data_IF_165811962760
#
_entry.id   IF_165811962760
#
_cell.length_a   1.000
_cell.length_b   1.000
_cell.length_c   1.000
_cell.angle_alpha   90.00
_cell.angle_beta   90.00
_cell.angle_gamma   90.00
#
_symmetry.space_group_name_H-M   'P 1'
#
loop_
_entity.id
_entity.type
_entity.pdbx_description
1 polymer ?
#
# COMPACT_ATOMS: atom_id res chain seq x y z
N UNK A 1 18.74 53.45 23.63
CA UNK A 1 18.15 53.29 22.68
C UNK A 1 18.59 53.11 21.12
N UNK A 2 19.97 53.58 21.24
CA UNK A 2 20.36 53.45 19.75
C UNK A 2 21.07 51.66 19.90
N UNK A 3 21.40 50.97 21.44
CA UNK A 3 22.04 49.89 21.15
C UNK A 3 21.14 48.77 21.15
N UNK A 4 19.70 49.20 21.57
CA UNK A 4 18.27 48.50 21.61
C UNK A 4 18.03 47.93 19.97
N UNK A 5 18.22 48.72 18.89
CA UNK A 5 17.19 48.72 17.58
C UNK A 5 18.69 48.27 16.80
N UNK A 6 19.82 48.38 17.33
CA UNK A 6 20.86 47.29 16.44
C UNK A 6 20.75 45.99 16.74
N UNK A 7 20.36 45.61 17.96
CA UNK A 7 20.81 44.35 18.40
C UNK A 7 19.06 44.06 17.65
N UNK A 8 18.00 44.13 17.29
CA UNK A 8 16.79 44.00 17.14
C UNK A 8 17.22 44.05 15.20
N UNK A 9 17.87 44.92 14.99
CA UNK A 9 18.14 44.68 13.55
C UNK A 9 18.75 43.45 13.08
N UNK A 10 19.88 42.77 14.13
CA UNK A 10 20.95 41.96 14.08
C UNK A 10 20.06 40.64 14.17
N UNK A 11 19.27 40.53 15.18
CA UNK A 11 18.39 39.22 14.87
C UNK A 11 17.20 39.21 13.60
N UNK A 12 17.19 40.27 13.61
CA UNK A 12 16.50 40.31 11.66
C UNK A 12 17.04 39.82 10.91
N UNK A 13 17.99 40.43 10.66
CA UNK A 13 18.99 39.89 9.44
C UNK A 13 19.40 38.19 9.53
N UNK A 14 19.70 37.63 11.07
CA UNK A 14 19.99 36.62 10.89
C UNK A 14 18.92 35.13 10.63
N UNK A 15 17.36 36.13 11.30
CA UNK A 15 16.29 35.18 10.88
C UNK A 15 16.24 34.97 9.23
N UNK A 16 16.43 36.24 8.77
CA UNK A 16 16.09 35.89 7.11
C UNK A 16 17.30 35.32 6.43
N UNK A 17 18.55 35.54 7.21
CA UNK A 17 19.46 34.16 6.47
C UNK A 17 19.25 33.06 6.75
N UNK A 18 18.86 32.53 7.78
CA UNK A 18 18.32 31.35 8.34
C UNK A 18 17.26 30.60 7.31
N UNK A 19 16.32 31.45 7.18
CA UNK A 19 15.29 31.10 6.74
C UNK A 19 15.61 31.08 5.40
N UNK A 20 16.35 31.75 4.65
CA UNK A 20 16.84 31.85 3.14
C UNK A 20 17.84 30.41 2.82
N UNK A 21 18.56 30.26 3.35
CA UNK A 21 19.24 28.87 4.02
C UNK A 21 18.40 27.87 4.15
N UNK A 22 17.32 27.44 4.94
CA UNK A 22 16.60 26.45 5.04
C UNK A 22 15.82 26.02 3.59
N UNK A 23 14.79 27.59 2.92
CA UNK A 23 14.56 27.21 1.41
C UNK A 23 15.34 26.58 0.75
N UNK A 24 17.17 27.09 0.61
CA UNK A 24 18.16 26.85 -0.62
C UNK A 24 18.29 25.27 -0.63
N UNK A 25 18.23 24.84 1.11
CA UNK A 25 18.76 23.25 1.25
C UNK A 25 17.78 22.60 0.90
N UNK A 26 16.36 22.79 0.88
CA UNK A 26 14.73 22.17 0.56
C UNK A 26 14.73 22.24 -1.13
N UNK A 27 14.98 23.59 -1.68
CA UNK A 27 15.30 23.39 -3.35
C UNK A 27 16.06 22.12 -3.53
N UNK A 28 17.57 22.40 -2.56
CA UNK A 28 18.63 21.54 -3.37
C UNK A 28 18.20 20.12 -3.40
N UNK A 29 17.45 19.55 -2.38
CA UNK A 29 17.49 18.56 -1.60
C UNK A 29 15.95 17.85 -2.58
N UNK A 30 14.84 18.54 -3.12
CA UNK A 30 14.25 18.28 -3.98
C UNK A 30 14.41 18.19 -5.40
N UNK A 31 15.54 19.23 -5.56
CA UNK A 31 15.99 18.90 -7.13
C UNK A 31 16.69 17.62 -7.20
N UNK A 32 17.65 17.01 -6.31
CA UNK A 32 18.31 16.28 -6.18
C UNK A 32 17.40 14.54 -5.83
N UNK A 33 16.38 14.82 -5.68
CA UNK A 33 15.54 13.79 -5.45
C UNK A 33 14.98 13.84 -6.72
N UNK A 34 14.67 15.04 -7.48
CA UNK A 34 14.07 14.81 -8.61
C UNK A 34 14.80 13.97 -9.89
N UNK A 35 16.29 14.55 -9.89
CA UNK A 35 17.24 14.29 -11.17
C UNK A 35 17.65 12.30 -10.65
N UNK A 36 17.62 12.36 -9.19
CA UNK A 36 18.08 10.65 -9.33
C UNK A 36 16.70 9.99 -9.46
N UNK A 37 15.61 10.32 -9.30
CA UNK A 37 14.11 9.47 -9.85
C UNK A 37 13.85 9.91 -11.21
N UNK A 38 14.24 10.51 -12.36
CA UNK A 38 14.80 10.68 -13.48
C UNK A 38 15.86 9.47 -14.02
N UNK A 39 16.59 9.12 -13.52
CA UNK A 39 17.71 8.11 -13.94
C UNK A 39 17.30 7.02 -13.48
N UNK A 40 16.39 6.64 -12.66
CA UNK A 40 15.95 5.34 -11.96
C UNK A 40 14.94 4.34 -13.77
N UNK A 41 15.04 2.93 -13.82
CA UNK A 41 14.67 2.28 -14.38
C UNK A 41 13.19 2.50 -14.21
N UNK A 42 12.11 2.94 -15.31
CA UNK A 42 10.73 3.15 -15.63
C UNK A 42 10.45 1.95 -16.45
N UNK A 43 11.30 0.37 -16.64
CA UNK A 43 10.52 -0.50 -17.24
C UNK A 43 9.61 -0.91 -16.34
N UNK A 44 8.67 -1.41 -16.36
CA UNK A 44 7.25 -2.15 -16.09
C UNK A 44 7.16 -3.25 -16.28
N UNK A 45 7.46 -3.64 -14.45
CA UNK A 45 7.33 -5.21 -13.94
C UNK A 45 5.71 -5.47 -13.21
N UNK A 46 5.68 -6.93 -13.70
CA UNK A 46 4.46 -7.03 -13.47
C UNK A 46 4.68 -8.85 -12.22
N UNK A 47 4.02 -8.20 -11.34
CA UNK A 47 4.02 -9.00 -9.71
C UNK A 47 3.94 -10.16 -10.44
N UNK A 48 4.56 -11.12 -9.74
CA UNK A 48 4.27 -12.44 -10.44
C UNK A 48 5.13 -13.46 -9.39
N UNK A 49 4.26 -14.71 -8.98
CA UNK A 49 4.71 -15.74 -8.13
C UNK A 49 4.50 -17.44 -8.36
N UNK A 50 5.81 -18.02 -7.86
CA UNK A 50 6.13 -19.46 -8.87
C UNK A 50 5.90 -20.16 -7.12
N UNK A 51 4.56 -20.65 -7.16
CA UNK A 51 4.49 -21.43 -6.13
C UNK A 51 5.48 -22.34 -6.08
N UNK A 52 5.87 -22.90 -4.45
CA UNK A 52 6.35 -24.10 -4.38
C UNK A 52 5.06 -25.12 -3.83
N UNK A 53 5.49 -26.38 -3.81
CA UNK A 53 4.74 -27.41 -2.95
C UNK A 53 5.24 -27.42 -1.32
N UNK A 54 4.56 -28.39 -0.71
CA UNK A 54 4.52 -28.44 0.87
C UNK A 54 4.06 -27.58 1.98
N UNK A 55 3.99 -26.45 1.27
CA UNK A 55 4.06 -25.09 2.56
C UNK A 55 5.44 -24.50 2.41
N UNK A 56 5.81 -24.34 1.46
CA UNK A 56 7.03 -23.92 0.99
C UNK A 56 6.92 -22.33 0.48
N UNK A 57 7.81 -21.87 1.01
CA UNK A 57 7.91 -19.96 0.67
C UNK A 57 7.50 -19.81 -1.07
N UNK A 58 7.46 -19.46 -1.65
CA UNK A 58 7.39 -19.05 -3.45
C UNK A 58 8.43 -18.27 -4.03
N UNK A 59 8.88 -18.68 -4.80
CA UNK A 59 10.14 -17.79 -6.00
C UNK A 59 9.22 -16.88 -6.22
N UNK A 60 9.67 -15.75 -5.95
CA UNK A 60 9.19 -14.28 -6.24
C UNK A 60 10.15 -13.64 -7.53
N UNK A 61 10.92 -14.27 -7.44
CA UNK A 61 11.90 -13.69 -9.06
C UNK A 61 13.47 -12.86 -8.10
N UNK A 62 14.22 -13.41 -8.29
CA UNK A 62 15.96 -12.38 -7.96
C UNK A 62 15.49 -11.12 -7.99
N UNK A 63 15.24 -10.51 -8.97
CA UNK A 63 15.16 -8.95 -9.01
C UNK A 63 13.70 -8.22 -8.98
N UNK A 64 12.53 -9.18 -8.86
CA UNK A 64 11.69 -8.26 -7.83
C UNK A 64 12.28 -8.08 -6.15
N UNK A 65 12.75 -9.59 -5.83
CA UNK A 65 12.76 -9.67 -4.49
C UNK A 65 13.98 -8.21 -3.91
N UNK A 66 14.88 -8.33 -4.77
CA UNK A 66 15.80 -7.26 -4.86
C UNK A 66 15.42 -5.79 -5.11
N UNK A 67 14.65 -5.83 -5.78
CA UNK A 67 13.72 -4.64 -5.88
C UNK A 67 12.74 -3.68 -4.96
N UNK A 68 12.02 -4.99 -4.47
CA UNK A 68 11.07 -4.64 -2.99
C UNK A 68 12.12 -4.37 -1.96
N UNK A 69 13.44 -5.33 -1.58
CA UNK A 69 13.82 -5.09 -0.20
C UNK A 69 14.78 -3.88 -0.40
N UNK A 70 15.13 -3.24 -1.62
CA UNK A 70 15.86 -1.90 -2.11
C UNK A 70 15.19 -0.47 -1.77
N UNK A 71 13.77 -0.83 -1.68
CA UNK A 71 13.49 0.34 -1.63
C UNK A 71 12.01 -0.43 -0.30
N UNK A 72 12.55 -1.03 0.55
CA UNK A 72 11.67 -1.64 1.90
C UNK A 72 10.06 -1.69 1.99
N UNK A 73 10.28 -2.44 0.60
CA UNK A 73 8.95 -3.18 1.00
C UNK A 73 8.38 -4.57 1.32
N UNK A 74 7.50 -5.46 1.35
CA UNK A 74 7.09 -6.03 1.89
C UNK A 74 6.29 -7.50 0.93
N UNK A 75 6.58 -8.57 0.63
CA UNK A 75 5.87 -9.47 -0.39
C UNK A 75 5.90 -11.07 0.57
N UNK A 76 6.48 -11.00 1.67
CA UNK A 76 6.51 -12.38 2.20
C UNK A 76 7.10 -11.65 3.63
N UNK A 77 6.17 -12.38 4.63
CA UNK A 77 7.25 -12.77 6.37
C UNK A 77 8.29 -13.39 6.53
N UNK A 78 8.01 -13.40 7.78
CA UNK A 78 9.79 -14.80 8.36
C UNK A 78 9.11 -16.31 8.12
N UNK A 79 10.10 -16.45 7.24
CA UNK A 79 9.71 -18.03 6.96
C UNK A 79 10.03 -19.05 8.26
N UNK A 80 10.49 -18.07 9.24
CA UNK A 80 10.70 -18.96 10.68
C UNK A 80 9.62 -18.88 11.75
N UNK A 81 8.24 -18.31 11.03
CA UNK A 81 7.41 -18.20 11.83
C UNK A 81 5.73 -17.92 10.71
N UNK A 82 5.27 -19.21 11.62
CA UNK A 82 4.12 -19.48 11.07
C UNK A 82 2.73 -18.56 11.20
N UNK A 83 3.53 -17.04 10.73
CA UNK A 83 1.84 -16.07 10.09
C UNK A 83 1.44 -16.21 9.15
N UNK A 84 0.57 -15.43 9.19
CA UNK A 84 -0.51 -15.94 7.77
C UNK A 84 -0.49 -14.10 7.87
N UNK A 85 -0.83 -13.05 6.78
CA UNK A 85 -0.57 -11.76 6.81
C UNK A 85 -2.04 -11.77 5.76
N UNK A 86 -3.46 -11.63 6.19
CA UNK A 86 -4.88 -11.11 5.15
C UNK A 86 -4.34 -9.80 4.88
N UNK A 87 -4.77 -9.57 3.38
CA UNK A 87 -4.68 -8.37 3.09
C UNK A 87 -5.41 -8.34 1.97
N UNK A 88 -6.76 -7.06 1.34
CA UNK A 88 -7.83 -7.03 0.77
C UNK A 88 -7.29 -5.90 -0.10
N UNK A 89 -7.94 -5.80 -1.35
CA UNK A 89 -7.73 -4.67 -2.20
C UNK A 89 -9.19 -4.76 -2.35
N UNK A 90 -9.23 -3.14 -2.09
CA UNK A 90 -10.26 -2.46 -2.36
C UNK A 90 -11.34 -1.45 -3.43
N UNK A 91 -11.36 -2.01 -4.36
CA UNK A 91 -12.15 -1.14 -5.37
C UNK A 91 -13.37 -0.87 -5.79
N UNK A 92 -14.16 -1.89 -5.75
CA UNK A 92 -15.44 -2.10 -5.45
C UNK A 92 -15.62 -2.48 -4.44
N UNK A 93 -17.58 -1.96 -4.08
CA UNK A 93 -18.42 -2.94 -2.95
C UNK A 93 -19.34 -3.45 -3.92
N UNK A 94 -19.17 -5.03 -3.38
CA UNK A 94 -20.50 -5.99 -3.99
C UNK A 94 -21.28 -6.96 -2.88
N UNK A 95 -21.20 -5.71 -1.81
CA UNK A 95 -21.91 -6.30 -0.17
C UNK A 95 -21.73 -7.21 0.76
N UNK A 96 -20.26 -7.72 0.45
CA UNK A 96 -19.35 -9.04 1.56
C UNK A 96 -18.52 -8.03 2.50
N UNK A 97 -17.77 -7.01 2.21
CA UNK A 97 -16.97 -6.26 3.27
C UNK A 97 -17.73 -6.79 4.93
N UNK A 98 -18.80 -5.80 4.90
CA UNK A 98 -19.61 -6.01 6.56
C UNK A 98 -19.43 -7.84 6.85
N UNK A 99 -19.58 -8.96 6.24
CA UNK A 99 -19.52 -10.09 6.51
C UNK A 99 -17.93 -10.26 6.79
N UNK A 100 -17.05 -10.28 5.85
CA UNK A 100 -15.45 -10.07 6.13
C UNK A 100 -15.17 -9.43 7.27
N UNK A 101 -15.76 -8.39 7.74
CA UNK A 101 -15.09 -7.44 8.83
C UNK A 101 -16.03 -8.15 9.84
N UNK A 102 -17.22 -8.71 10.00
CA UNK A 102 -17.65 -9.66 10.95
C UNK A 102 -17.15 -10.64 11.81
N UNK A 103 -16.55 -11.76 10.31
CA UNK A 103 -15.54 -12.78 10.83
C UNK A 103 -14.11 -12.32 11.39
N UNK A 104 -13.64 -11.48 10.68
CA UNK A 104 -12.25 -11.05 11.26
C UNK A 104 -12.39 -10.69 12.74
N UNK A 105 -13.56 -9.95 13.08
CA UNK A 105 -13.85 -9.79 14.32
C UNK A 105 -13.94 -10.51 15.13
N UNK A 106 -15.41 -11.60 14.81
CA UNK A 106 -15.12 -12.93 15.55
C UNK A 106 -14.56 -13.58 15.98
N UNK A 107 -13.03 -13.93 15.05
CA UNK A 107 -11.75 -14.66 15.44
C UNK A 107 -10.84 -14.02 15.79
N UNK A 108 -10.49 -12.91 16.11
CA UNK A 108 -9.72 -11.47 17.31
C UNK A 108 -8.97 -11.55 16.16
N UNK A 109 -9.26 -11.67 14.32
CA UNK A 109 -8.15 -11.34 13.46
C UNK A 109 -7.66 -9.65 12.95
N UNK A 110 -6.95 -9.29 13.02
CA UNK A 110 -6.63 -7.89 12.08
C UNK A 110 -5.84 -8.48 10.69
N UNK A 111 -6.45 -7.58 9.64
CA UNK A 111 -6.27 -7.87 8.24
C UNK A 111 -5.91 -6.33 8.10
N UNK A 112 -5.22 -6.16 6.88
CA UNK A 112 -5.05 -4.73 6.17
C UNK A 112 -5.83 -4.73 4.89
N UNK A 113 -6.22 -3.86 4.56
CA UNK A 113 -7.63 -2.96 3.46
C UNK A 113 -6.84 -2.23 2.28
N UNK A 114 -6.30 -2.26 1.08
CA UNK A 114 -6.25 -1.30 0.52
C UNK A 114 -6.93 -0.61 -0.38
N UNK A 115 -7.53 0.40 -0.42
CA UNK A 115 -8.73 0.92 -0.69
C UNK A 115 -8.26 2.18 -1.79
N UNK A 116 -9.13 1.93 -2.76
CA UNK A 116 -8.83 3.00 -3.96
C UNK A 116 -9.74 4.54 -3.71
N UNK A 117 -9.34 5.64 -4.51
CA UNK A 117 -10.38 6.70 -3.91
C UNK A 117 -12.23 6.12 -4.40
N UNK A 118 -12.26 5.88 -5.09
CA UNK A 118 -13.70 5.34 -5.26
C UNK A 118 -14.65 4.24 -4.34
N UNK A 119 -13.58 3.38 -3.45
CA UNK A 119 -14.29 2.73 -2.51
C UNK A 119 -14.04 3.87 -1.34
N UNK A 120 -13.24 4.75 -0.88
CA UNK A 120 -13.26 5.64 0.25
C UNK A 120 -14.68 6.55 0.06
N UNK A 121 -14.68 7.10 -1.54
CA UNK A 121 -16.54 8.01 -2.00
C UNK A 121 -17.37 7.07 -1.34
N UNK A 122 -17.57 5.98 -1.48
CA UNK A 122 -18.59 4.91 -1.80
C UNK A 122 -19.18 4.50 -0.33
N UNK A 123 -17.69 3.81 0.37
CA UNK A 123 -18.41 3.24 1.50
C UNK A 123 -17.09 3.64 2.28
N UNK A 124 -17.30 5.12 2.81
CA UNK A 124 -16.62 5.57 3.87
C UNK A 124 -16.56 5.29 5.00
N UNK A 125 -18.34 4.85 5.71
CA UNK A 125 -18.06 4.04 6.42
C UNK A 125 -17.79 2.81 7.07
N UNK A 126 -17.37 2.25 6.01
CA UNK A 126 -16.86 0.75 6.21
C UNK A 126 -15.09 1.34 6.40
N UNK A 127 -15.21 2.13 5.52
CA UNK A 127 -13.51 2.63 5.83
C UNK A 127 -13.11 3.07 7.32
N UNK A 128 -14.20 3.76 7.71
CA UNK A 128 -14.27 4.35 9.41
C UNK A 128 -14.26 2.72 10.24
N UNK A 129 -14.98 1.85 10.12
CA UNK A 129 -14.99 0.60 10.37
C UNK A 129 -14.12 -0.28 10.62
N UNK A 130 -13.04 -0.23 9.72
CA UNK A 130 -11.82 -0.78 9.36
C UNK A 130 -11.04 -0.60 10.54
N UNK A 131 -10.76 1.15 10.48
CA UNK A 131 -9.91 1.78 11.60
C UNK A 131 -10.55 1.49 12.45
N UNK A 132 -11.39 1.74 13.13
CA UNK A 132 -11.83 1.50 14.50
C UNK A 132 -11.99 0.27 15.08
N UNK A 133 -11.88 -0.76 14.07
CA UNK A 133 -11.77 -2.33 14.40
C UNK A 133 -10.35 -2.57 14.38
N UNK A 134 -9.57 -2.39 14.21
CA UNK A 134 -7.73 -1.82 14.40
C UNK A 134 -7.44 -2.84 13.05
N UNK A 135 -7.88 -2.46 11.99
CA UNK A 135 -7.53 -3.23 10.77
C UNK A 135 -6.32 -2.01 10.39
N UNK A 136 -5.73 -2.60 9.26
CA UNK A 136 -4.93 -1.05 8.52
C UNK A 136 -5.72 -0.90 7.62
N UNK A 137 -5.40 0.25 7.33
CA UNK A 137 -6.21 0.84 5.77
C UNK A 137 -4.57 1.22 5.20
N UNK A 138 -4.68 0.93 3.63
CA UNK A 138 -3.56 1.11 2.78
C UNK A 138 -4.00 1.85 1.64
N UNK A 139 -2.82 2.27 1.10
CA UNK A 139 -3.26 3.01 -0.36
C UNK A 139 -3.43 2.61 -1.55
N UNK A 140 -4.03 2.70 -2.13
CA UNK A 140 -4.39 1.77 -3.63
C UNK A 140 -4.24 3.06 -4.93
N UNK A 141 -4.22 3.57 -4.80
CA UNK A 141 -4.22 4.98 -5.22
C UNK A 141 -5.68 5.62 -5.34
N UNK A 142 -6.14 6.59 -5.99
CA UNK A 142 -7.39 7.13 -6.23
C UNK A 142 -8.05 6.75 -7.54
N UNK A 143 -7.74 6.39 -8.39
CA UNK A 143 -8.29 5.94 -9.95
C UNK A 143 -7.47 4.81 -10.51
N UNK A 144 -6.73 3.84 -9.43
CA UNK A 144 -6.03 2.70 -10.10
C UNK A 144 -5.00 2.31 -11.24
N UNK A 145 -4.68 3.72 -11.42
CA UNK A 145 -3.91 3.92 -12.48
C UNK A 145 -2.65 2.37 -12.49
N UNK A 146 -1.72 2.08 -13.44
CA UNK A 146 -0.54 1.61 -13.45
C UNK A 146 -0.04 2.75 -13.47
N UNK A 147 1.36 2.83 -12.17
CA UNK A 147 2.27 3.73 -11.81
C UNK A 147 3.33 3.88 -13.10
N UNK A 148 3.61 3.04 -13.28
CA UNK A 148 4.61 2.93 -14.68
C UNK A 148 4.03 3.94 -15.55
N UNK A 149 3.16 3.94 -16.22
CA UNK A 149 2.28 4.21 -16.89
C UNK A 149 2.06 5.68 -17.11
N UNK A 150 2.19 6.12 -15.59
CA UNK A 150 1.90 7.67 -15.56
C UNK A 150 3.12 8.31 -15.42
N UNK A 151 3.61 9.47 -15.30
CA UNK A 151 4.50 10.70 -14.40
C UNK A 151 4.62 10.96 -13.28
N UNK A 152 5.68 11.14 -12.87
CA UNK A 152 5.75 11.13 -11.24
C UNK A 152 4.66 12.71 -10.47
N UNK A 153 4.30 12.97 -11.09
CA UNK A 153 3.55 14.43 -10.60
C UNK A 153 2.02 13.80 -10.48
N UNK A 154 1.55 12.83 -11.69
CA UNK A 154 0.79 12.28 -11.03
C UNK A 154 0.45 11.05 -10.38
N UNK A 155 1.58 9.93 -10.36
CA UNK A 155 1.77 9.39 -9.01
C UNK A 155 1.26 9.72 -7.74
N UNK A 156 2.24 10.89 -7.49
CA UNK A 156 2.07 12.05 -6.58
C UNK A 156 1.05 12.73 -6.06
N UNK A 157 0.11 12.68 -6.90
CA UNK A 157 -1.46 13.20 -6.88
C UNK A 157 -2.28 12.32 -6.76
N UNK A 158 -2.19 11.03 -6.92
CA UNK A 158 -2.84 9.79 -6.86
C UNK A 158 -2.65 8.78 -6.02
N UNK A 159 -1.62 9.37 -4.94
CA UNK A 159 -1.20 8.90 -3.58
C UNK A 159 -1.80 9.64 -2.71
N UNK A 160 -0.95 10.81 -2.70
CA UNK A 160 -1.22 11.89 -1.92
C UNK A 160 -2.94 12.75 -1.42
N UNK A 161 -3.47 12.54 -2.90
CA UNK A 161 -4.78 12.99 -2.89
C UNK A 161 -5.67 12.45 -1.84
N UNK A 162 -5.60 10.92 -2.25
CA UNK A 162 -6.19 9.74 -0.87
C UNK A 162 -5.54 9.68 0.04
N UNK A 163 -4.32 10.00 0.55
CA UNK A 163 -4.05 9.83 1.29
C UNK A 163 -4.55 11.12 2.43
N UNK A 164 -4.95 12.82 2.16
CA UNK A 164 -5.42 13.69 2.33
C UNK A 164 -6.81 13.37 2.73
N UNK A 165 -7.64 12.66 1.67
CA UNK A 165 -9.10 12.39 1.60
C UNK A 165 -9.18 11.27 2.67
N UNK A 166 -8.55 10.11 3.40
CA UNK A 166 -8.87 9.31 4.43
C UNK A 166 -8.24 10.05 5.59
N UNK A 167 -7.63 11.12 6.05
CA UNK A 167 -7.18 11.83 7.03
C UNK A 167 -8.12 12.75 7.19
N UNK A 168 -8.84 13.58 6.27
CA UNK A 168 -10.08 14.34 6.58
C UNK A 168 -10.78 13.41 6.79
N UNK A 169 -11.43 12.55 6.80
CA UNK A 169 -12.68 12.14 7.01
C UNK A 169 -12.68 11.00 8.50
N UNK A 170 -10.96 10.66 8.79
CA UNK A 170 -10.89 9.67 10.17
C UNK A 170 -9.79 9.91 10.85
N UNK A 171 -9.12 11.05 10.31
CA UNK A 171 -7.73 11.09 11.40
C UNK A 171 -6.78 10.51 11.17
N UNK A 172 -6.75 9.51 10.35
CA UNK A 172 -5.84 8.23 10.01
C UNK A 172 -4.64 8.19 8.54
N UNK A 173 -3.51 8.16 9.08
CA UNK A 173 -2.38 8.33 8.38
C UNK A 173 -2.14 6.76 8.03
N UNK A 174 -2.15 6.69 6.55
CA UNK A 174 -1.73 5.44 5.37
C UNK A 174 0.07 5.19 5.37
N UNK A 175 0.60 3.99 5.96
CA UNK A 175 2.00 3.88 6.14
C UNK A 175 2.36 3.27 4.87
N UNK A 176 1.42 2.07 4.35
CA UNK A 176 1.54 1.13 3.47
C UNK A 176 0.75 1.28 1.83
N UNK A 177 0.90 0.78 0.69
CA UNK A 177 0.85 1.21 -0.37
C UNK A 177 1.06 -0.15 -1.21
N UNK A 178 -0.22 -0.66 -2.12
CA UNK A 178 -0.02 -1.63 -3.30
C UNK A 178 -0.14 -0.73 -4.46
N UNK A 179 0.57 -1.14 -5.00
CA UNK A 179 0.70 -0.87 -6.50
C UNK A 179 -0.31 -1.51 -7.28
N UNK A 180 -1.58 -0.45 -8.11
CA UNK A 180 -2.23 -1.01 -8.58
C UNK A 180 -2.10 -2.27 -9.70
N UNK A 181 -2.86 -3.16 -9.94
CA UNK A 181 -2.93 -4.33 -11.02
C UNK A 181 -0.95 -5.31 -10.28
N UNK A 182 -0.54 -5.20 -9.32
CA UNK A 182 0.68 -5.23 -9.42
C UNK A 182 1.41 -4.79 -10.55
N UNK A 183 1.71 -4.16 -10.60
CA UNK A 183 2.33 -3.48 -12.03
C UNK A 183 3.57 -2.16 -11.38
N UNK A 184 4.66 -2.05 -11.60
CA UNK A 184 5.46 -1.43 -10.78
C UNK A 184 6.83 -0.87 -11.83
N UNK A 185 7.95 -0.92 -11.36
CA UNK A 185 9.17 -0.09 -11.51
C UNK A 185 9.75 0.56 -10.85
N UNK A 186 11.63 0.38 -10.60
CA UNK A 186 11.91 0.73 -10.02
C UNK A 186 11.75 2.24 -9.33
N UNK A 187 11.20 3.31 -11.03
CA UNK A 187 11.57 4.60 -10.27
C UNK A 187 10.06 4.62 -9.48
N UNK A 188 8.62 3.81 -9.54
CA UNK A 188 7.95 4.37 -8.77
C UNK A 188 7.69 3.79 -7.59
N UNK A 189 8.52 2.35 -6.98
CA UNK A 189 9.19 1.62 -5.97
C UNK A 189 9.75 2.91 -5.40
N UNK A 190 10.91 3.60 -5.93
CA UNK A 190 11.30 4.62 -5.39
C UNK A 190 10.50 6.01 -4.50
N UNK A 191 9.85 6.28 -5.99
CA UNK A 191 8.87 7.91 -5.75
C UNK A 191 7.85 7.42 -4.78
N UNK A 192 7.06 6.17 -4.55
CA UNK A 192 6.71 6.07 -3.42
C UNK A 192 7.04 5.63 -1.87
N UNK A 193 8.36 5.16 -1.50
CA UNK A 193 9.16 5.32 -0.50
C UNK A 193 9.53 6.36 0.01
N UNK A 194 9.95 7.52 -1.00
CA UNK A 194 10.37 9.18 -0.60
C UNK A 194 8.74 9.76 -0.19
N UNK A 195 8.04 9.04 -0.81
CA UNK A 195 6.29 9.52 -0.18
C UNK A 195 6.41 9.12 1.25
N UNK A 196 7.39 8.28 2.10
CA UNK A 196 6.96 7.57 3.31
C UNK A 196 5.74 6.44 3.13
N UNK A 197 5.87 5.97 2.56
CA UNK A 197 5.16 4.54 1.61
C UNK A 197 6.07 3.35 1.79
N UNK A 198 5.58 1.80 2.75
CA UNK A 198 6.39 0.85 2.63
C UNK A 198 5.30 0.23 1.30
N UNK A 199 5.81 -0.14 0.48
CA UNK A 199 5.09 -0.97 -0.74
C UNK A 199 4.72 -2.48 -0.20
N UNK A 200 3.62 -3.27 -0.18
CA UNK A 200 2.99 -4.32 0.08
C UNK A 200 2.54 -4.75 -0.93
N UNK A 201 3.31 -6.01 -1.49
CA UNK A 201 2.78 -7.30 -2.37
C UNK A 201 2.49 -8.23 -1.99
N UNK A 202 2.19 -9.78 -2.42
CA UNK A 202 1.79 -10.60 -1.69
C UNK A 202 2.44 -12.19 -2.23
N UNK A 203 2.35 -13.37 -1.55
CA UNK A 203 3.12 -13.88 -2.04
C UNK A 203 1.98 -15.46 -1.86
N UNK A 204 0.73 -15.21 -2.39
CA UNK A 204 -0.06 -15.85 -2.70
C UNK A 204 -1.24 -14.73 -2.96
N UNK A 205 -1.88 -15.43 -4.15
CA UNK A 205 -2.96 -15.01 -4.23
C UNK A 205 -3.57 -16.20 -5.76
N UNK A 206 -5.59 -15.79 -5.92
CA UNK A 206 -5.86 -16.77 -6.72
C UNK A 206 -6.95 -15.72 -7.81
N UNK A 207 -7.72 -16.24 -8.70
CA UNK A 207 -8.52 -15.44 -9.43
C UNK A 207 -9.28 -14.98 -9.34
N UNK A 208 -10.24 -14.30 -7.23
CA UNK A 208 -10.94 -14.10 -6.61
C UNK A 208 -11.45 -12.94 -7.34
N UNK A 209 -10.87 -11.84 -8.11
CA UNK A 209 -11.16 -10.96 -8.33
C UNK A 209 -12.46 -10.70 -9.36
N UNK A 210 -12.52 -12.23 -10.35
CA UNK A 210 -13.26 -12.31 -11.59
C UNK A 210 -14.51 -12.58 -11.01
N UNK A 211 -15.73 -11.18 -11.26
CA UNK A 211 -17.10 -11.31 -11.23
C UNK A 211 -17.67 -12.53 -11.87
N UNK A 212 -17.27 -13.18 -13.06
CA UNK A 212 -17.76 -14.14 -13.50
C UNK A 212 -17.51 -15.71 -13.10
N UNK A 213 -16.55 -15.49 -11.87
CA UNK A 213 -16.18 -17.16 -11.55
C UNK A 213 -16.48 -17.19 -10.03
N UNK A 214 -17.54 -16.51 -9.82
CA UNK A 214 -17.79 -16.53 -8.38
C UNK A 214 -18.81 -17.81 -8.27
N UNK A 215 -18.81 -18.70 -6.67
CA UNK A 215 -19.78 -19.39 -6.21
C UNK A 215 -18.52 -20.91 -6.23
N UNK A 216 -17.40 -20.49 -6.13
CA UNK A 216 -16.51 -21.41 -6.25
C UNK A 216 -15.44 -21.77 -4.77
N UNK A 217 -16.18 -21.75 -3.76
CA UNK A 217 -16.32 -21.71 -2.32
C UNK A 217 -14.68 -22.89 -2.57
N UNK A 218 -15.28 -24.05 -2.77
CA UNK A 218 -14.51 -25.15 -2.26
C UNK A 218 -12.95 -24.86 -3.25
N UNK A 219 -13.00 -23.78 -4.42
CA UNK A 219 -12.17 -24.02 -4.88
C UNK A 219 -10.91 -22.80 -4.55
N UNK A 220 -11.50 -21.73 -3.52
CA UNK A 220 -11.07 -20.67 -3.45
C UNK A 220 -10.61 -21.17 -1.97
N UNK A 221 -10.84 -21.89 -0.98
CA UNK A 221 -10.74 -22.55 0.11
C UNK A 221 -9.58 -23.75 0.15
N UNK A 222 -9.12 -24.67 -1.36
CA UNK A 222 -8.56 -25.44 -1.69
C UNK A 222 -6.94 -24.21 -2.11
N UNK A 223 -7.76 -23.09 -3.09
CA UNK A 223 -6.63 -22.36 -3.18
C UNK A 223 -5.86 -21.52 -2.29
N UNK A 224 -6.14 -21.33 -0.90
CA UNK A 224 -5.69 -20.70 -0.19
C UNK A 224 -5.10 -21.93 0.86
N UNK A 225 -5.68 -22.80 1.43
CA UNK A 225 -5.16 -23.95 2.51
C UNK A 225 -4.12 -24.45 1.87
N UNK A 226 -4.30 -24.98 0.63
CA UNK A 226 -3.02 -26.20 -0.61
C UNK A 226 -1.47 -24.87 -0.31
N UNK A 227 -1.66 -23.52 -0.11
CA UNK A 227 -0.58 -23.22 -0.70
C UNK A 227 -0.09 -21.53 0.19
N UNK A 228 -0.62 -21.88 1.69
CA UNK A 228 -0.18 -20.95 2.73
C UNK A 228 1.16 -21.23 2.89
N UNK A 229 1.97 -20.76 3.01
CA UNK A 229 3.47 -20.88 3.72
C UNK A 229 3.59 -19.53 5.05
N UNK A 230 4.47 -20.37 5.84
CA UNK A 230 5.08 -19.54 6.93
C UNK A 230 5.49 -17.90 6.21
N UNK A 231 5.42 -17.08 6.87
CA UNK A 231 5.19 -15.85 6.52
C UNK A 231 4.08 -15.02 5.23
N UNK A 232 3.56 -16.16 5.36
CA UNK A 232 2.23 -15.90 3.75
C UNK A 232 1.67 -14.24 3.59
N UNK A 233 1.85 -13.77 2.80
CA UNK A 233 1.23 -12.10 2.31
C UNK A 233 0.13 -12.68 1.68
N UNK A 234 -1.62 -12.97 2.13
CA UNK A 234 -2.69 -13.40 1.04
C UNK A 234 -3.13 -12.22 0.14
N UNK A 235 -3.40 -12.01 -1.24
CA UNK A 235 -4.11 -11.15 -1.47
C UNK A 235 -5.07 -11.76 -1.83
N UNK A 236 -6.32 -10.74 -1.40
CA UNK A 236 -7.99 -11.45 -2.20
C UNK A 236 -8.71 -10.15 -2.12
N UNK A 237 -9.75 -9.88 -2.49
CA UNK A 237 -10.49 -9.31 -2.93
C UNK A 237 -11.89 -9.18 -2.22
N UNK A 238 -12.50 -8.32 -1.59
CA UNK A 238 -13.77 -8.14 -1.04
C UNK A 238 -15.13 -8.20 -1.80
N UNK A 239 -14.88 -8.02 -2.91
CA UNK A 239 -15.73 -8.16 -4.29
C UNK A 239 -15.96 -9.63 -4.51
N UNK A 240 -15.25 -10.59 -3.76
CA UNK A 240 -15.42 -12.34 -3.97
C UNK A 240 -16.90 -12.83 -2.45
N UNK A 241 -17.51 -12.96 -3.22
CA UNK A 241 -18.58 -13.71 -2.57
C UNK A 241 -18.15 -14.89 -1.89
N UNK A 242 -16.85 -15.69 -2.61
CA UNK A 242 -16.13 -16.85 -2.03
C UNK A 242 -15.43 -16.86 -1.02
N UNK A 243 -14.37 -15.72 -1.33
CA UNK A 243 -13.74 -15.09 -0.04
C UNK A 243 -14.83 -15.17 1.11
N UNK A 244 -15.74 -13.96 1.14
CA UNK A 244 -16.47 -13.92 2.40
C UNK A 244 -17.37 -14.87 3.34
N UNK A 245 -17.20 -16.59 2.49
CA UNK A 245 -17.64 -17.40 2.77
C UNK A 245 -17.14 -18.39 3.33
N UNK A 246 -15.47 -18.66 2.60
CA UNK A 246 -14.92 -19.57 3.18
C UNK A 246 -13.74 -18.73 4.42
N UNK A 247 -13.68 -17.44 4.90
CA UNK A 247 -13.03 -16.47 5.42
C UNK A 247 -12.80 -17.39 7.17
N UNK A 248 -14.01 -17.63 7.14
CA UNK A 248 -13.72 -18.31 8.86
C UNK A 248 -13.15 -19.69 8.85
N UNK A 249 -13.20 -20.53 7.91
CA UNK A 249 -12.21 -20.99 7.71
C UNK A 249 -11.10 -21.54 7.01
N UNK A 250 -10.07 -20.91 6.68
CA UNK A 250 -9.24 -20.66 6.32
C UNK A 250 -7.84 -19.50 7.19
#
# INVERSE_FOLDING_TARGET
MKEKKILTTIIGIASILIIALIITTNEKDIKTIETNALALSNKKIGWGIKRNDNHEQPDLGSINLKLINEYNGIAMGNKEKKYVYLTFDQGYEAGYTEKILNTLKENNVKATFFITGHYLNTQGDLVKRMIEEGHIVGNHTVNHYSMPDINDEKIKEEVMKLQTAVYEKTGYEMKYIRPPKGEYSERTLALTNQLGYTTVMWSLAYDDWDEKKQGRTEYGKAKVLDNIHPGCVILLHSTSKDNAEILDEV
#
